data_IF_802464280898
#
_entry.id   IF_802464280898
#
_cell.length_a   1.000
_cell.length_b   1.000
_cell.length_c   1.000
_cell.angle_alpha   90.00
_cell.angle_beta   90.00
_cell.angle_gamma   90.00
#
_symmetry.space_group_name_H-M   'P 1'
#
loop_
_entity.id
_entity.type
_entity.pdbx_description
1 polymer ?
#
# COMPACT_ATOMS: atom_id res chain seq x y z
N UNK A 1 -19.64 -35.14 25.61
CA UNK A 1 -19.90 -34.29 23.92
C UNK A 1 -19.96 -33.76 24.00
N UNK A 2 -18.52 -33.60 23.00
CA UNK A 2 -17.76 -32.44 22.32
C UNK A 2 -17.89 -31.50 21.54
N UNK A 3 -18.31 -30.31 21.87
CA UNK A 3 -18.46 -28.66 20.71
C UNK A 3 -17.35 -28.13 21.13
N UNK A 4 -16.76 -28.60 19.75
CA UNK A 4 -15.24 -27.54 19.35
C UNK A 4 -15.88 -25.99 19.15
N UNK A 5 -14.53 -25.35 20.62
CA UNK A 5 -14.05 -23.98 20.11
C UNK A 5 -13.40 -24.55 19.56
N UNK A 6 -13.76 -24.19 17.52
CA UNK A 6 -13.22 -23.66 16.77
C UNK A 6 -12.24 -22.17 17.40
N UNK A 7 -11.17 -22.14 17.91
CA UNK A 7 -10.43 -21.22 17.89
C UNK A 7 -9.95 -20.89 16.64
N UNK A 8 -11.00 -19.73 16.05
CA UNK A 8 -10.31 -19.42 14.68
C UNK A 8 -9.01 -18.33 14.99
N UNK A 9 -8.28 -18.81 14.52
CA UNK A 9 -6.92 -17.99 14.90
C UNK A 9 -6.59 -17.13 13.73
N UNK A 10 -6.99 -16.14 14.79
CA UNK A 10 -6.85 -14.47 14.11
C UNK A 10 -5.77 -14.29 13.25
N UNK A 11 -6.08 -15.11 11.97
CA UNK A 11 -4.43 -14.63 11.43
C UNK A 11 -3.90 -12.97 11.50
N UNK A 12 -2.88 -12.82 11.76
CA UNK A 12 -2.39 -11.16 12.21
C UNK A 12 -2.65 -10.61 10.36
N UNK A 13 -2.55 -9.48 10.44
CA UNK A 13 -2.41 -8.84 9.09
C UNK A 13 -0.79 -9.05 8.72
N UNK A 14 -0.31 -9.18 9.39
CA UNK A 14 1.38 -9.21 9.05
C UNK A 14 1.33 -10.41 8.28
N UNK A 15 0.68 -11.58 8.46
CA UNK A 15 0.84 -12.99 7.35
C UNK A 15 0.09 -12.78 6.77
N UNK A 16 -1.19 -12.01 6.31
CA UNK A 16 -1.67 -11.62 5.27
C UNK A 16 -1.21 -10.93 4.09
N UNK A 17 -0.04 -10.09 4.49
CA UNK A 17 0.86 -9.61 4.21
C UNK A 17 2.30 -9.68 3.42
N UNK A 18 2.11 -11.07 4.14
CA UNK A 18 3.76 -11.75 3.85
C UNK A 18 3.02 -12.89 2.70
N UNK A 19 1.98 -13.28 2.99
CA UNK A 19 1.45 -14.04 2.21
C UNK A 19 1.40 -13.02 0.89
N UNK A 20 0.51 -11.94 0.55
CA UNK A 20 0.40 -11.48 -0.18
C UNK A 20 1.20 -11.27 -0.77
N UNK A 21 2.69 -11.14 -0.51
CA UNK A 21 3.80 -10.69 -1.46
C UNK A 21 5.05 -11.51 -1.23
N UNK A 22 4.17 -12.81 -0.94
CA UNK A 22 5.70 -14.01 -0.68
C UNK A 22 6.38 -14.04 -2.14
N UNK A 23 6.10 -13.93 -3.55
CA UNK A 23 6.73 -13.75 -4.52
C UNK A 23 7.94 -13.17 -4.86
N UNK A 24 8.90 -13.30 -5.43
CA UNK A 24 10.12 -12.01 -6.21
C UNK A 24 9.27 -11.14 -6.33
N UNK A 25 10.20 -10.12 -6.34
CA UNK A 25 9.55 -8.92 -6.51
C UNK A 25 9.78 -8.66 -8.31
N UNK A 26 10.66 -9.44 -9.02
CA UNK A 26 10.84 -9.49 -10.70
C UNK A 26 9.50 -9.94 -11.02
N UNK A 27 9.00 -10.97 -10.57
CA UNK A 27 7.86 -11.10 -11.22
C UNK A 27 6.24 -10.84 -10.77
N UNK A 28 6.40 -9.33 -9.54
CA UNK A 28 5.17 -8.95 -9.59
C UNK A 28 5.01 -7.97 -10.78
N UNK A 29 3.48 -8.00 -10.97
CA UNK A 29 2.65 -7.08 -12.02
C UNK A 29 2.37 -5.57 -11.10
N UNK A 30 2.51 -4.92 -12.25
CA UNK A 30 2.81 -3.37 -12.06
C UNK A 30 1.94 -3.07 -10.49
N UNK A 31 0.62 -3.38 -10.65
CA UNK A 31 -0.54 -3.23 -9.65
C UNK A 31 -0.12 -3.84 -8.21
N UNK A 32 0.91 -5.02 -8.27
CA UNK A 32 1.08 -5.01 -6.73
C UNK A 32 1.97 -5.06 -6.47
N UNK A 33 3.32 -4.20 -7.54
CA UNK A 33 4.04 -3.16 -6.75
C UNK A 33 4.28 -1.86 -6.87
N UNK A 34 2.59 -1.75 -7.15
CA UNK A 34 2.32 -0.08 -6.82
C UNK A 34 1.48 0.07 -5.49
N UNK A 35 0.65 -1.52 -5.35
CA UNK A 35 0.00 -1.68 -3.83
C UNK A 35 1.44 -1.37 -2.80
N UNK A 36 2.17 -2.16 -2.70
CA UNK A 36 3.07 -2.29 -1.81
C UNK A 36 3.88 -0.61 -1.76
N UNK A 37 4.21 -0.01 -2.55
CA UNK A 37 4.17 1.68 -2.35
C UNK A 37 3.27 2.70 -1.82
N UNK A 38 1.78 2.01 -2.12
CA UNK A 38 1.15 2.88 -1.73
C UNK A 38 0.48 2.51 -0.10
N UNK A 39 1.10 1.18 0.18
CA UNK A 39 0.99 0.65 1.47
C UNK A 39 1.70 1.38 2.35
N UNK A 40 2.89 1.46 1.99
CA UNK A 40 4.40 1.89 2.39
C UNK A 40 4.25 3.58 2.69
N UNK A 41 3.65 4.47 1.48
CA UNK A 41 3.42 5.91 1.90
C UNK A 41 2.40 5.83 2.72
N UNK A 42 1.26 5.80 2.93
CA UNK A 42 0.49 5.37 3.56
C UNK A 42 0.88 5.37 5.55
N UNK A 43 1.82 4.16 5.35
CA UNK A 43 2.05 3.22 6.72
C UNK A 43 2.92 4.92 7.52
N UNK A 44 4.04 5.10 6.68
CA UNK A 44 5.13 6.26 7.02
C UNK A 44 4.58 7.41 7.11
N UNK A 45 3.38 7.78 6.33
CA UNK A 45 3.39 9.38 6.12
C UNK A 45 2.67 9.79 7.73
N UNK A 46 3.23 11.09 8.26
CA UNK A 46 2.75 11.52 9.50
C UNK A 46 2.15 12.99 9.39
N UNK A 47 0.95 13.13 10.16
CA UNK A 47 -0.43 13.93 9.75
C UNK A 47 0.21 15.07 10.21
N UNK A 48 0.98 14.97 11.38
CA UNK A 48 1.46 15.97 12.14
C UNK A 48 2.65 17.43 11.38
N UNK A 49 3.60 16.10 10.39
CA UNK A 49 4.04 16.93 8.77
C UNK A 49 3.67 18.02 8.26
N UNK A 50 2.29 17.48 7.90
CA UNK A 50 1.86 17.78 6.90
C UNK A 50 0.48 16.34 6.72
N UNK A 51 -0.02 17.54 5.10
CA UNK A 51 -1.56 16.89 4.63
C UNK A 51 -0.74 15.73 3.29
N UNK A 52 -1.41 14.20 3.65
CA UNK A 52 -1.01 13.75 2.00
C UNK A 52 -2.19 13.83 1.41
N UNK A 53 -1.98 14.24 0.48
CA UNK A 53 -2.81 14.70 -0.77
C UNK A 53 -3.48 13.49 -1.56
N UNK A 54 -3.97 12.98 -2.28
CA UNK A 54 -4.17 12.05 -3.73
C UNK A 54 -2.99 12.45 -4.61
N UNK A 55 -2.96 13.66 -5.08
CA UNK A 55 -2.16 13.63 -5.81
C UNK A 55 -0.68 13.02 -5.91
N UNK A 56 -0.23 13.79 -4.63
CA UNK A 56 1.15 13.38 -3.90
C UNK A 56 1.13 12.00 -3.51
N UNK A 57 0.17 11.28 -3.33
CA UNK A 57 0.24 9.72 -3.23
C UNK A 57 0.16 8.99 -4.58
N UNK A 58 -0.41 10.10 -5.49
CA UNK A 58 -0.68 8.98 -6.76
C UNK A 58 0.99 9.42 -7.58
N UNK A 59 1.68 10.30 -7.22
CA UNK A 59 2.61 10.94 -7.89
C UNK A 59 3.82 10.05 -7.08
N UNK A 60 3.68 9.94 -6.10
CA UNK A 60 4.67 9.16 -4.86
C UNK A 60 4.64 7.39 -5.38
N UNK A 61 3.69 7.34 -6.15
CA UNK A 61 3.93 5.58 -6.17
C UNK A 61 3.53 4.87 -7.60
N UNK A 62 3.85 5.90 -8.33
CA UNK A 62 4.13 5.80 -10.13
C UNK A 62 2.64 5.81 -10.42
N UNK A 63 1.79 6.47 -9.79
CA UNK A 63 0.17 5.69 -10.28
C UNK A 63 -0.56 6.91 -11.80
N UNK A 64 0.35 7.94 -11.67
CA UNK A 64 0.45 8.70 -13.46
C UNK A 64 0.90 7.93 -14.18
N UNK A 65 -0.33 7.43 -14.89
CA UNK A 65 -0.01 6.68 -16.25
C UNK A 65 -0.47 8.09 -17.25
N UNK A 66 -0.98 9.06 -17.34
CA UNK A 66 -1.20 10.32 -17.70
C UNK A 66 -2.19 11.28 -17.38
N UNK A 67 -2.81 12.08 -17.68
CA UNK A 67 -3.22 13.63 -17.46
C UNK A 67 -4.50 13.42 -16.55
N UNK A 68 -5.11 12.29 -16.76
CA UNK A 68 -6.21 11.51 -15.77
C UNK A 68 -5.98 10.63 -15.17
N UNK A 69 -5.34 9.69 -15.37
CA UNK A 69 -5.61 8.35 -15.09
C UNK A 69 -5.35 8.07 -13.78
N UNK A 70 -4.33 8.82 -13.04
CA UNK A 70 -4.03 8.42 -11.88
C UNK A 70 -5.19 8.07 -10.58
N UNK A 71 -6.13 9.10 -10.47
CA UNK A 71 -7.19 8.88 -9.40
C UNK A 71 -7.77 7.27 -9.38
N UNK A 72 -7.81 6.67 -10.78
CA UNK A 72 -8.40 5.28 -11.31
C UNK A 72 -7.89 4.52 -10.84
N UNK A 73 -6.55 4.80 -11.02
CA UNK A 73 -5.40 4.28 -10.78
C UNK A 73 -5.22 3.22 -9.55
N UNK A 74 -5.69 4.53 -8.83
CA UNK A 74 -5.13 4.39 -6.93
C UNK A 74 -6.62 3.80 -6.36
N UNK A 75 -7.54 4.27 -7.46
CA UNK A 75 -8.98 3.11 -6.91
C UNK A 75 -8.86 1.26 -7.01
N UNK A 76 -8.10 1.18 -8.44
CA UNK A 76 -8.19 -0.16 -8.49
C UNK A 76 -6.76 -0.96 -7.57
N UNK A 77 -6.07 -0.10 -7.06
CA UNK A 77 -5.10 -0.78 -6.24
C UNK A 77 -5.41 -0.65 -5.05
N UNK A 78 -6.39 0.13 -4.20
CA UNK A 78 -6.84 -0.08 -3.46
C UNK A 78 -7.63 -1.03 -3.27
N UNK A 79 -8.85 -1.56 -4.19
CA UNK A 79 -9.68 -2.67 -4.68
C UNK A 79 -8.69 -3.83 -4.29
N UNK A 80 -8.06 -3.83 -5.14
CA UNK A 80 -6.73 -4.70 -5.01
C UNK A 80 -6.19 -5.31 -3.54
N UNK A 81 -5.45 -4.36 -2.57
CA UNK A 81 -4.89 -4.45 -1.36
C UNK A 81 -6.65 -5.06 -0.51
N UNK A 82 -7.58 -4.51 -0.49
CA UNK A 82 -8.66 -4.62 0.41
C UNK A 82 -9.30 -6.29 -0.03
N UNK A 83 -8.72 -6.52 -1.83
CA UNK A 83 -9.04 -8.00 -1.79
C UNK A 83 -8.54 -9.14 -1.00
N UNK A 84 -6.84 -9.10 -0.97
CA UNK A 84 -6.03 -9.32 -0.86
C UNK A 84 -5.81 -9.32 0.55
N UNK A 85 -5.85 -8.59 1.32
CA UNK A 85 -5.42 -8.54 2.71
C UNK A 85 -6.30 -8.25 3.62
N UNK A 86 -7.57 -7.51 3.17
CA UNK A 86 -8.61 -7.14 4.32
C UNK A 86 -8.31 -5.78 4.69
N UNK A 87 -7.37 -4.67 4.42
CA UNK A 87 -7.28 -3.65 4.62
C UNK A 87 -7.87 -2.52 4.28
N UNK A 88 -8.46 -1.69 4.69
CA UNK A 88 -9.64 -0.81 4.78
C UNK A 88 -8.70 0.43 4.45
N UNK A 89 -8.84 1.40 3.74
CA UNK A 89 -7.89 2.80 3.60
C UNK A 89 -9.68 3.63 3.50
N UNK A 90 -9.65 4.85 4.42
CA UNK A 90 -10.50 6.07 4.08
C UNK A 90 -9.93 6.75 3.66
N UNK A 91 -11.07 7.73 2.93
CA UNK A 91 -10.51 8.68 1.85
C UNK A 91 -11.54 10.23 2.13
N UNK A 92 -11.21 10.70 2.48
CA UNK A 92 -11.61 12.40 3.23
C UNK A 92 -11.61 13.11 2.53
N UNK A 93 -12.56 14.40 1.63
CA UNK A 93 -12.86 15.41 1.50
C UNK A 93 -12.57 15.19 0.03
N UNK A 94 -12.50 16.39 -1.41
CA UNK A 94 -13.11 16.07 -2.51
C UNK A 94 -12.09 16.40 -3.62
N UNK A 95 -12.43 15.57 -4.76
CA UNK A 95 -11.44 15.41 -5.78
C UNK A 95 -9.77 15.37 -5.43
N UNK A 96 -8.82 16.49 -5.87
CA UNK A 96 -7.16 16.53 -5.89
C UNK A 96 -7.13 16.36 -4.23
N UNK A 97 -7.85 17.39 -3.43
CA UNK A 97 -7.85 17.79 -2.02
C UNK A 97 -8.07 16.46 -1.07
N UNK A 98 -8.44 15.01 -1.63
CA UNK A 98 -8.80 14.21 -1.44
C UNK A 98 -7.70 13.39 -0.06
N UNK A 99 -7.70 13.21 0.94
CA UNK A 99 -6.92 12.47 1.86
C UNK A 99 -6.89 11.07 1.82
N UNK A 100 -6.17 10.25 2.29
CA UNK A 100 -6.20 9.33 2.22
C UNK A 100 -5.32 8.45 3.97
N UNK A 101 -6.24 7.94 4.95
CA UNK A 101 -5.47 6.65 5.57
C UNK A 101 -6.40 5.76 5.91
N UNK A 102 -4.79 4.73 7.04
CA UNK A 102 -5.80 3.36 7.54
C UNK A 102 -6.91 3.75 7.88
N UNK A 103 -7.84 2.89 7.90
CA UNK A 103 -9.17 3.13 9.10
C UNK A 103 -8.81 2.57 10.14
N UNK A 104 -7.90 2.00 10.32
CA UNK A 104 -7.45 1.60 11.85
C UNK A 104 -6.14 2.42 12.30
N UNK A 105 -5.18 2.58 13.40
CA UNK A 105 -4.45 2.75 13.71
C UNK A 105 -3.68 1.80 13.96
N UNK A 106 -4.18 0.52 14.28
CA UNK A 106 -3.43 -1.07 14.35
C UNK A 106 -3.44 -1.47 13.65
N UNK A 107 -4.00 -1.04 12.13
CA UNK A 107 -3.25 -1.72 10.64
C UNK A 107 -2.61 -0.69 10.48
N UNK A 108 -2.18 0.37 10.39
CA UNK A 108 -0.94 1.32 10.36
C UNK A 108 0.04 0.50 10.78
N UNK A 109 0.23 0.54 12.04
CA UNK A 109 1.10 0.13 13.22
C UNK A 109 1.39 -1.41 12.22
N UNK A 110 0.72 -2.03 12.00
CA UNK A 110 1.29 -3.52 11.55
C UNK A 110 2.01 -3.22 10.37
N UNK A 111 1.34 -2.76 9.27
CA UNK A 111 1.82 -2.54 7.62
C UNK A 111 3.29 -1.38 8.38
N UNK A 112 3.07 -0.84 9.08
CA UNK A 112 4.52 -0.39 9.52
C UNK A 112 5.54 -1.24 9.38
N UNK A 113 5.33 -2.01 11.03
CA UNK A 113 6.17 -3.22 11.40
C UNK A 113 6.64 -4.37 10.12
N UNK A 114 5.68 -4.27 9.55
CA UNK A 114 5.88 -5.29 8.34
C UNK A 114 6.81 -4.59 6.99
N UNK A 115 6.99 -3.14 6.56
CA UNK A 115 7.18 -2.44 6.34
C UNK A 115 9.05 -2.39 7.08
N UNK A 116 9.28 -2.67 8.03
CA UNK A 116 10.82 -2.08 8.88
C UNK A 116 11.44 -3.60 8.57
N UNK A 117 10.74 -4.59 8.58
CA UNK A 117 11.02 -5.98 8.24
C UNK A 117 12.40 -5.84 7.08
N UNK A 118 13.78 -6.64 7.51
CA UNK A 118 15.30 -6.32 6.29
C UNK A 118 14.52 -6.91 4.85
N UNK A 119 13.75 -7.96 4.65
CA UNK A 119 13.12 -8.37 3.09
C UNK A 119 12.38 -7.05 2.47
N UNK A 120 11.62 -6.44 2.90
CA UNK A 120 10.37 -5.74 2.59
C UNK A 120 11.28 -4.43 2.50
N UNK A 121 12.45 -4.21 3.51
CA UNK A 121 12.70 -2.84 3.55
C UNK A 121 13.70 -2.38 2.24
N UNK A 122 14.45 -3.52 1.79
CA UNK A 122 15.25 -3.76 0.41
C UNK A 122 14.36 -3.98 -0.82
N UNK A 123 13.34 -4.30 -0.52
CA UNK A 123 12.28 -4.39 -1.84
C UNK A 123 11.89 -3.00 -1.83
N UNK A 124 11.26 -2.18 -0.56
CA UNK A 124 10.83 -0.67 -1.03
C UNK A 124 12.39 -0.04 -1.64
N UNK A 125 13.13 0.04 -0.86
CA UNK A 125 14.32 0.35 -2.14
C UNK A 125 14.73 0.47 -3.16
N UNK A 126 14.58 -0.84 -3.25
CA UNK A 126 14.57 -1.11 -5.21
C UNK A 126 13.11 -0.69 -5.76
N UNK A 127 12.06 -0.56 -5.68
CA UNK A 127 11.46 -0.40 -6.26
C UNK A 127 10.98 0.93 -5.93
N UNK A 128 11.14 2.02 -5.12
CA UNK A 128 11.55 3.45 -5.15
C UNK A 128 12.65 4.00 -6.43
N UNK A 129 13.99 3.34 -5.93
CA UNK A 129 14.86 3.33 -7.37
C UNK A 129 14.04 3.11 -8.34
N UNK A 130 13.85 2.04 -8.86
CA UNK A 130 13.09 1.75 -10.00
C UNK A 130 12.13 3.01 -10.53
N UNK A 131 10.98 3.37 -9.66
CA UNK A 131 10.61 4.34 -10.18
C UNK A 131 10.84 5.88 -10.57
N UNK A 132 12.13 6.00 -9.68
CA UNK A 132 13.04 7.03 -9.70
C UNK A 132 13.67 7.28 -11.33
N UNK A 133 14.52 5.91 -11.65
CA UNK A 133 14.55 5.96 -12.95
C UNK A 133 13.56 6.15 -13.78
N UNK A 134 12.86 5.71 -14.10
CA UNK A 134 11.44 5.49 -14.70
C UNK A 134 11.22 7.04 -14.82
N UNK A 135 10.72 7.73 -13.81
CA UNK A 135 10.52 9.20 -14.18
C UNK A 135 11.96 9.45 -14.41
N UNK A 136 13.04 9.77 -14.03
CA UNK A 136 14.32 10.32 -15.19
C UNK A 136 14.37 9.90 -16.65
N UNK A 137 14.17 8.93 -17.02
CA UNK A 137 13.76 8.52 -18.81
C UNK A 137 13.03 9.31 -19.43
N UNK A 138 11.89 9.38 -18.56
CA UNK A 138 10.58 10.62 -19.49
C UNK A 138 9.86 9.56 -20.31
N UNK A 139 9.73 8.00 -20.21
CA UNK A 139 8.77 7.15 -20.92
C UNK A 139 7.48 7.36 -20.67
#
# INVERSE_FOLDING_TARGET
MSENNEDAVEVRLIDRLIDFFRNPVYIWDIAKKRAFLVLDALARWNPRIGTLYQDQLIHMCGLDVGPSTGPNNLRAVKIAIRRGTSIQTVAQGNGINRTYRFASQDVKNEVEEFMTLPKWSRIRQHLQSELLEHRRRGW
#
